data_IF_619554701833
#
_entry.id   IF_619554701833
#
_cell.length_a   1.000
_cell.length_b   1.000
_cell.length_c   1.000
_cell.angle_alpha   90.00
_cell.angle_beta   90.00
_cell.angle_gamma   90.00
#
_symmetry.space_group_name_H-M   'P 1'
#
loop_
_entity.id
_entity.type
_entity.pdbx_description
1 polymer ?
#
# COMPACT_ATOMS: atom_id res chain seq x y z
N UNK A 1 -5.56 -43.18 -10.39
CA UNK A 1 -5.45 -44.25 -11.63
C UNK A 1 -5.23 -43.50 -12.76
N UNK A 2 -4.15 -42.83 -13.02
CA UNK A 2 -4.11 -42.21 -14.17
C UNK A 2 -4.06 -43.33 -15.75
N UNK A 3 -4.81 -43.02 -16.62
CA UNK A 3 -5.02 -44.26 -17.63
C UNK A 3 -4.50 -43.83 -18.75
N UNK A 4 -3.17 -44.48 -19.73
CA UNK A 4 -2.07 -43.71 -19.77
C UNK A 4 -2.80 -43.09 -21.52
N UNK A 5 -1.69 -42.43 -21.56
CA UNK A 5 -1.48 -41.35 -22.54
C UNK A 5 -0.22 -41.97 -23.90
N UNK A 6 -0.51 -42.19 -24.73
CA UNK A 6 0.42 -43.43 -25.93
C UNK A 6 1.44 -41.61 -26.68
N UNK A 7 2.45 -42.31 -26.68
CA UNK A 7 4.10 -41.65 -27.10
C UNK A 7 4.10 -41.51 -28.80
N UNK A 8 3.47 -41.94 -29.18
CA UNK A 8 3.74 -42.02 -30.98
C UNK A 8 2.44 -41.23 -31.72
N UNK A 9 2.65 -39.57 -31.74
CA UNK A 9 3.51 -39.15 -32.52
C UNK A 9 2.09 -38.05 -33.85
N UNK A 10 0.83 -38.22 -33.44
CA UNK A 10 0.03 -37.88 -34.44
C UNK A 10 -1.71 -37.95 -33.88
N UNK A 11 -2.05 -36.68 -33.32
CA UNK A 11 -3.38 -36.44 -33.40
C UNK A 11 -3.32 -35.21 -32.83
N UNK A 12 -4.42 -34.52 -33.16
CA UNK A 12 -4.53 -33.03 -32.77
C UNK A 12 -5.62 -32.34 -31.03
N UNK A 13 -5.36 -33.65 -29.83
CA UNK A 13 -6.35 -33.43 -29.08
C UNK A 13 -5.45 -32.75 -27.82
N UNK A 14 -6.46 -31.52 -27.23
CA UNK A 14 -6.15 -31.24 -26.49
C UNK A 14 -6.23 -31.91 -25.17
N UNK A 15 -5.56 -32.40 -24.63
CA UNK A 15 -5.43 -33.22 -23.45
C UNK A 15 -6.21 -32.12 -22.10
N UNK A 16 -7.15 -31.85 -21.72
CA UNK A 16 -7.62 -31.32 -21.03
C UNK A 16 -8.20 -32.68 -20.14
N UNK A 17 -7.52 -32.71 -18.74
CA UNK A 17 -7.60 -33.56 -17.48
C UNK A 17 -8.95 -32.69 -16.32
N UNK A 18 -10.53 -32.57 -16.69
CA UNK A 18 -10.96 -32.10 -15.80
C UNK A 18 -10.77 -33.13 -14.53
N UNK A 19 -10.51 -32.46 -13.21
CA UNK A 19 -11.12 -32.68 -12.03
C UNK A 19 -11.89 -31.94 -10.95
N UNK A 20 -13.11 -32.14 -10.88
CA UNK A 20 -13.98 -31.80 -9.83
C UNK A 20 -13.39 -31.83 -8.30
N UNK A 21 -12.40 -32.22 -8.26
CA UNK A 21 -11.54 -31.96 -6.81
C UNK A 21 -10.28 -31.48 -7.07
N UNK A 22 -9.68 -30.72 -6.18
CA UNK A 22 -8.25 -29.99 -5.21
C UNK A 22 -7.33 -31.21 -6.24
N UNK A 23 -6.22 -30.91 -6.60
CA UNK A 23 -5.32 -32.02 -7.01
C UNK A 23 -4.45 -31.56 -6.27
N UNK A 24 -4.10 -32.44 -5.16
CA UNK A 24 -3.07 -32.69 -3.77
C UNK A 24 -1.77 -33.32 -4.14
N UNK A 25 -1.53 -33.68 -5.01
CA UNK A 25 0.09 -34.77 -5.72
C UNK A 25 -0.36 -34.89 -7.53
N UNK A 26 0.49 -34.30 -8.14
CA UNK A 26 0.87 -34.70 -9.31
C UNK A 26 2.33 -35.91 -9.20
N UNK A 27 1.86 -37.20 -10.21
CA UNK A 27 3.26 -37.75 -10.58
C UNK A 27 3.63 -37.97 -11.37
N UNK A 28 4.94 -37.58 -11.80
CA UNK A 28 5.49 -38.43 -13.24
C UNK A 28 6.32 -39.27 -12.86
N UNK A 29 6.82 -39.93 -14.01
CA UNK A 29 7.85 -40.81 -13.83
C UNK A 29 8.20 -41.61 -15.23
N UNK A 30 9.15 -41.68 -15.37
CA UNK A 30 10.18 -42.11 -16.65
C UNK A 30 10.12 -41.02 -17.50
N UNK A 31 9.96 -39.79 -17.75
CA UNK A 31 9.59 -38.86 -18.61
C UNK A 31 11.10 -37.70 -18.71
N UNK A 32 11.29 -37.41 -19.55
CA UNK A 32 12.53 -35.97 -19.66
C UNK A 32 11.36 -34.45 -20.05
N UNK A 33 11.27 -33.76 -18.81
CA UNK A 33 9.86 -32.80 -18.77
C UNK A 33 10.91 -31.26 -18.64
N UNK A 34 10.60 -30.40 -19.14
CA UNK A 34 11.51 -29.16 -19.42
C UNK A 34 10.33 -27.86 -18.71
N UNK A 35 9.06 -28.09 -18.39
CA UNK A 35 7.96 -27.75 -17.99
C UNK A 35 6.87 -28.30 -17.41
N UNK A 36 6.45 -27.85 -16.31
CA UNK A 36 4.66 -28.12 -15.46
C UNK A 36 4.34 -26.65 -15.55
N UNK A 37 3.01 -26.71 -16.18
CA UNK A 37 2.28 -25.88 -15.71
C UNK A 37 0.68 -26.04 -15.33
N UNK A 38 0.47 -25.91 -14.14
CA UNK A 38 -0.75 -26.11 -13.79
C UNK A 38 -1.78 -24.77 -13.82
N UNK A 39 -2.72 -24.65 -14.38
CA UNK A 39 -3.67 -23.22 -13.61
C UNK A 39 -5.31 -23.52 -14.07
N UNK A 40 -5.95 -22.55 -12.83
CA UNK A 40 -7.15 -22.62 -12.60
C UNK A 40 -7.93 -22.25 -13.50
N UNK A 41 -7.56 -21.74 -14.85
CA UNK A 41 -8.04 -21.41 -16.18
C UNK A 41 -8.18 -22.65 -16.99
N UNK A 42 -9.39 -23.18 -17.57
CA UNK A 42 -9.89 -23.49 -18.84
C UNK A 42 -9.41 -23.34 -19.54
N UNK A 43 -8.81 -22.07 -20.25
CA UNK A 43 -8.76 -20.95 -21.43
C UNK A 43 -7.54 -21.26 -21.31
N UNK A 44 -6.77 -22.42 -21.39
CA UNK A 44 -4.92 -21.92 -21.62
C UNK A 44 -4.58 -22.35 -22.95
N UNK A 45 -4.11 -21.64 -24.15
CA UNK A 45 -3.53 -21.88 -25.37
C UNK A 45 -2.32 -22.68 -25.12
N UNK A 46 -2.46 -23.86 -25.88
CA UNK A 46 -1.75 -24.31 -26.34
C UNK A 46 -0.57 -24.65 -27.16
N UNK A 47 0.48 -24.04 -26.53
CA UNK A 47 1.97 -23.57 -27.11
C UNK A 47 3.06 -23.93 -27.06
N UNK A 48 3.85 -24.04 -27.73
CA UNK A 48 5.55 -24.64 -27.33
C UNK A 48 6.09 -23.65 -26.40
N UNK A 49 5.87 -22.19 -26.53
CA UNK A 49 6.77 -21.23 -25.75
C UNK A 49 6.45 -21.47 -24.03
N UNK A 50 7.41 -21.42 -23.39
CA UNK A 50 7.51 -21.27 -21.70
C UNK A 50 6.30 -20.53 -21.15
N UNK A 51 5.70 -20.57 -20.15
CA UNK A 51 4.50 -19.40 -20.16
C UNK A 51 5.14 -19.44 -18.76
N UNK A 52 4.71 -17.58 -18.67
CA UNK A 52 5.27 -17.37 -17.15
C UNK A 52 4.28 -17.35 -16.13
N UNK A 53 4.17 -17.28 -14.90
CA UNK A 53 3.37 -17.73 -13.72
C UNK A 53 2.30 -16.37 -14.22
N UNK A 54 1.14 -16.73 -14.64
CA UNK A 54 -0.67 -16.44 -14.53
C UNK A 54 -1.22 -16.13 -12.90
N UNK A 55 -2.08 -14.99 -13.21
CA UNK A 55 -3.09 -14.90 -11.86
C UNK A 55 -4.25 -16.19 -11.33
N UNK A 56 -3.89 -17.32 -12.61
CA UNK A 56 -4.79 -18.31 -12.57
C UNK A 56 -3.76 -19.54 -12.56
N UNK A 57 -2.43 -19.15 -12.47
CA UNK A 57 -1.19 -20.54 -12.10
C UNK A 57 -0.94 -20.90 -10.63
N UNK A 58 -1.67 -22.42 -10.79
CA UNK A 58 -1.28 -23.01 -9.35
C UNK A 58 0.22 -23.60 -9.14
N UNK A 59 0.65 -23.93 -10.22
CA UNK A 59 1.84 -24.34 -10.34
C UNK A 59 2.90 -23.98 -11.71
N UNK A 60 3.91 -23.42 -11.58
CA UNK A 60 5.23 -23.23 -12.63
C UNK A 60 6.15 -23.79 -12.23
N UNK A 61 6.32 -24.94 -13.32
CA UNK A 61 8.34 -25.88 -12.66
C UNK A 61 9.07 -25.92 -13.86
N UNK A 62 9.97 -25.21 -14.11
CA UNK A 62 10.53 -24.67 -15.43
C UNK A 62 11.59 -25.75 -15.19
N UNK A 63 11.74 -27.04 -14.34
CA UNK A 63 12.97 -27.84 -14.18
C UNK A 63 14.31 -27.35 -14.43
N UNK A 64 15.21 -26.13 -14.11
CA UNK A 64 16.47 -25.46 -14.58
C UNK A 64 17.24 -26.03 -13.92
N UNK A 65 17.72 -27.01 -13.76
CA UNK A 65 18.54 -27.48 -12.60
C UNK A 65 18.28 -27.48 -11.02
N UNK A 66 17.06 -27.26 -10.78
CA UNK A 66 16.22 -27.58 -9.34
C UNK A 66 14.67 -28.04 -9.42
N UNK A 67 14.21 -28.75 -8.28
CA UNK A 67 12.72 -28.90 -8.57
C UNK A 67 11.74 -27.81 -8.04
N UNK A 68 12.25 -26.63 -7.96
CA UNK A 68 10.82 -25.52 -7.40
C UNK A 68 10.03 -25.44 -8.77
N UNK A 69 8.87 -25.33 -8.03
CA UNK A 69 8.10 -24.82 -8.28
C UNK A 69 7.01 -23.55 -7.58
N UNK A 70 6.36 -22.88 -8.58
CA UNK A 70 5.91 -21.68 -7.62
C UNK A 70 6.17 -19.87 -8.28
N UNK A 71 5.83 -19.36 -7.93
CA UNK A 71 5.85 -17.86 -8.32
C UNK A 71 7.17 -17.13 -7.45
N UNK A 72 7.57 -18.20 -6.13
CA UNK A 72 8.53 -17.66 -5.35
C UNK A 72 9.57 -18.49 -5.45
N UNK A 73 10.87 -18.09 -5.87
CA UNK A 73 12.19 -19.35 -5.99
C UNK A 73 13.44 -19.42 -5.01
N UNK A 74 13.72 -20.09 -4.30
CA UNK A 74 15.26 -20.07 -3.53
C UNK A 74 16.09 -20.65 -4.16
N UNK A 75 16.49 -21.37 -4.85
CA UNK A 75 17.17 -22.56 -5.26
C UNK A 75 17.22 -23.87 -4.85
N UNK A 76 15.96 -24.01 -4.02
CA UNK A 76 16.03 -25.56 -3.56
C UNK A 76 16.41 -25.09 -2.24
N UNK A 77 16.22 -23.85 -1.52
CA UNK A 77 16.79 -23.73 0.16
C UNK A 77 15.85 -23.50 0.68
N UNK A 78 14.96 -24.27 1.35
CA UNK A 78 14.17 -23.82 2.51
C UNK A 78 13.50 -22.65 3.02
N UNK A 79 12.58 -21.75 2.15
CA UNK A 79 12.25 -20.41 2.47
C UNK A 79 12.14 -20.15 4.26
N UNK A 80 12.85 -19.40 4.94
CA UNK A 80 12.59 -18.72 6.62
C UNK A 80 11.28 -18.05 6.29
N UNK A 81 11.52 -16.89 5.37
CA UNK A 81 10.47 -15.41 5.47
C UNK A 81 10.63 -15.19 4.42
N UNK A 82 9.36 -14.68 4.39
CA UNK A 82 9.05 -13.47 3.05
C UNK A 82 9.05 -12.10 3.44
N UNK A 83 9.67 -11.61 2.28
CA UNK A 83 10.66 -9.53 2.55
C UNK A 83 9.68 -9.46 1.56
N UNK A 84 9.23 -8.23 2.09
CA UNK A 84 8.05 -7.44 1.71
C UNK A 84 8.83 -6.14 1.07
N UNK A 85 9.30 -5.35 0.00
CA UNK A 85 10.12 -4.11 -0.34
C UNK A 85 9.47 -3.43 -1.04
N UNK A 86 9.15 -1.99 -1.44
CA UNK A 86 8.91 -1.05 -2.53
C UNK A 86 10.18 -0.61 -2.59
N UNK A 87 10.02 0.16 -3.85
CA UNK A 87 10.15 1.51 -4.34
C UNK A 87 9.43 2.51 -5.18
N UNK A 88 9.95 3.94 -5.55
CA UNK A 88 9.21 4.18 -6.39
C UNK A 88 9.68 3.85 -7.74
N UNK A 89 8.84 3.69 -8.81
CA UNK A 89 9.52 3.62 -10.23
C UNK A 89 10.59 4.41 -10.90
N UNK A 90 11.55 4.28 -11.01
CA UNK A 90 12.76 5.03 -11.24
C UNK A 90 13.63 4.84 -10.32
N UNK A 91 13.43 4.52 -9.44
CA UNK A 91 14.37 4.58 -8.14
C UNK A 91 15.07 3.34 -8.12
N UNK A 92 16.61 3.14 -7.73
CA UNK A 92 17.27 2.14 -7.49
C UNK A 92 16.93 1.29 -6.32
N UNK A 93 17.11 1.90 -5.40
CA UNK A 93 16.87 1.62 -4.13
C UNK A 93 15.24 0.99 -3.26
N UNK A 94 15.50 -0.25 -2.93
CA UNK A 94 14.64 -0.98 -2.46
C UNK A 94 14.38 -0.47 -0.77
N UNK A 95 13.06 -0.16 -0.30
CA UNK A 95 13.11 0.03 1.05
C UNK A 95 12.51 -1.41 1.44
N UNK A 96 12.53 -2.03 2.67
CA UNK A 96 11.83 -3.16 3.09
C UNK A 96 10.90 -2.71 4.39
N UNK A 97 9.89 -3.09 3.98
CA UNK A 97 8.52 -2.76 4.34
C UNK A 97 8.00 -3.59 5.56
N UNK A 98 8.63 -5.30 5.87
CA UNK A 98 8.63 -5.44 6.74
C UNK A 98 8.64 -7.61 6.24
N UNK A 99 8.91 -8.40 7.27
CA UNK A 99 9.42 -10.07 6.67
C UNK A 99 8.36 -10.77 7.37
N UNK A 100 7.72 -10.99 6.83
CA UNK A 100 6.70 -12.12 7.54
C UNK A 100 7.28 -13.85 7.50
N UNK A 101 7.45 -14.44 8.06
CA UNK A 101 7.41 -15.83 8.91
C UNK A 101 6.83 -16.65 7.90
N UNK A 102 7.66 -17.41 6.96
CA UNK A 102 7.06 -18.35 5.98
C UNK A 102 6.46 -19.21 6.69
N UNK A 103 5.08 -19.43 6.17
CA UNK A 103 4.15 -20.78 6.80
C UNK A 103 3.72 -21.62 5.48
N UNK A 104 3.25 -22.75 5.35
CA UNK A 104 3.30 -23.53 4.53
C UNK A 104 1.46 -23.24 4.34
N UNK A 105 1.07 -23.00 5.34
CA UNK A 105 0.06 -23.13 5.94
C UNK A 105 -1.03 -22.35 5.37
N UNK A 106 -0.13 -21.12 5.18
CA UNK A 106 -1.10 -19.70 5.21
C UNK A 106 -0.46 -19.36 3.57
N UNK A 107 -1.85 -18.99 3.21
CA UNK A 107 -1.88 -18.59 1.81
C UNK A 107 -1.40 -17.56 1.39
N UNK A 108 -2.55 -16.44 2.20
CA UNK A 108 -2.76 -14.75 2.21
C UNK A 108 -1.60 -13.97 3.12
N UNK A 109 -1.00 -13.09 3.18
CA UNK A 109 0.01 -12.25 3.77
C UNK A 109 -0.72 -10.63 3.43
N UNK A 110 -1.35 -10.32 4.36
CA UNK A 110 -1.94 -8.65 4.45
C UNK A 110 -0.95 -8.17 4.77
N UNK A 111 -0.58 -6.84 4.28
CA UNK A 111 0.32 -5.17 4.42
C UNK A 111 -0.30 -4.28 3.79
N UNK A 112 -0.88 -3.70 4.78
CA UNK A 112 -1.03 -1.63 4.89
C UNK A 112 -0.22 -1.01 4.51
N UNK A 113 0.41 -0.44 3.30
CA UNK A 113 1.19 0.49 3.11
C UNK A 113 0.63 1.57 2.81
N UNK A 114 0.93 2.53 3.71
CA UNK A 114 0.00 3.77 4.90
C UNK A 114 1.25 4.70 3.94
N UNK A 115 2.64 5.01 3.38
CA UNK A 115 3.49 5.82 3.38
C UNK A 115 4.04 5.90 1.97
N UNK A 116 2.80 6.03 0.98
CA UNK A 116 3.13 6.29 -0.35
C UNK A 116 2.47 7.49 -0.70
N UNK A 117 3.16 8.42 -1.74
CA UNK A 117 2.64 9.44 -2.39
C UNK A 117 1.75 8.73 -3.11
N UNK A 118 0.83 10.15 -3.17
CA UNK A 118 -0.11 10.53 -4.12
C UNK A 118 0.57 10.45 -5.98
N UNK A 119 -0.49 9.84 -6.73
CA UNK A 119 0.11 10.19 -8.02
C UNK A 119 1.95 9.67 -8.74
N UNK A 120 2.27 8.63 -7.74
CA UNK A 120 3.47 7.95 -8.55
C UNK A 120 3.43 6.50 -8.44
N UNK A 121 4.19 5.89 -9.26
CA UNK A 121 4.26 4.52 -9.69
C UNK A 121 4.82 4.19 -8.07
N UNK A 122 4.17 2.21 -7.93
CA UNK A 122 5.12 2.14 -6.71
C UNK A 122 5.57 0.48 -7.10
N UNK A 123 6.36 0.29 -7.43
CA UNK A 123 7.18 -0.88 -7.20
C UNK A 123 7.25 -1.67 -6.09
N UNK A 124 6.03 -3.17 -5.92
CA UNK A 124 6.47 -4.03 -4.54
C UNK A 124 7.12 -4.99 -5.24
N UNK A 125 7.63 -5.88 -4.09
CA UNK A 125 8.05 -6.96 -4.94
C UNK A 125 7.88 -7.78 -3.34
N UNK A 126 8.20 -9.17 -3.83
CA UNK A 126 7.95 -9.86 -2.34
C UNK A 126 9.16 -11.08 -2.71
N UNK A 127 10.11 -10.70 -1.62
CA UNK A 127 11.27 -11.93 -1.92
C UNK A 127 10.91 -13.21 -0.70
N UNK A 128 11.68 -14.29 -1.06
CA UNK A 128 12.01 -15.18 -0.21
C UNK A 128 13.52 -14.91 0.48
N UNK A 129 13.72 -15.17 1.60
CA UNK A 129 14.82 -15.74 2.60
C UNK A 129 14.74 -16.55 3.16
N UNK A 130 16.28 -16.79 2.95
CA UNK A 130 16.70 -18.05 3.85
C UNK A 130 18.25 -17.29 4.63
N UNK A 131 18.64 -17.74 5.57
CA UNK A 131 19.83 -17.53 6.38
C UNK A 131 20.15 -16.13 6.44
N UNK A 132 19.00 -15.94 5.78
CA UNK A 132 19.52 -13.55 5.56
C UNK A 132 20.00 -13.56 3.78
N UNK A 133 19.74 -14.39 3.12
CA UNK A 133 19.87 -14.82 1.23
C UNK A 133 18.80 -14.27 1.47
N UNK A 134 18.98 -13.43 0.27
CA UNK A 134 17.60 -13.48 -0.61
C UNK A 134 17.55 -13.75 -2.24
N UNK A 135 16.46 -14.41 -2.10
CA UNK A 135 16.01 -15.10 -3.55
C UNK A 135 15.26 -14.45 -4.44
N UNK A 136 14.89 -14.93 -5.50
CA UNK A 136 14.63 -14.23 -6.57
C UNK A 136 12.74 -13.91 -6.27
N UNK A 137 12.57 -12.60 -6.30
CA UNK A 137 11.06 -11.88 -6.16
C UNK A 137 9.99 -11.99 -7.21
N UNK A 138 8.83 -11.93 -6.91
CA UNK A 138 8.20 -11.48 -7.56
C UNK A 138 7.58 -9.62 -7.33
N UNK A 139 7.35 -9.23 -8.53
CA UNK A 139 7.51 -7.26 -8.22
C UNK A 139 5.66 -7.23 -8.77
N UNK A 140 5.50 -6.43 -8.75
CA UNK A 140 3.90 -5.88 -9.15
C UNK A 140 4.24 -4.55 -8.99
N UNK A 141 3.56 -3.18 -9.66
CA UNK A 141 3.87 -2.01 -10.44
C UNK A 141 2.26 -1.52 -10.05
N UNK A 142 2.11 -0.78 -8.34
CA UNK A 142 0.85 -0.05 -8.43
C UNK A 142 1.07 1.30 -8.57
N UNK A 143 -0.10 2.02 -9.26
CA UNK A 143 -0.31 3.35 -9.45
C UNK A 143 -1.13 4.20 -7.84
N UNK A 144 -0.51 4.77 -7.24
CA UNK A 144 -1.50 5.70 -6.38
C UNK A 144 -1.80 6.98 -6.92
N UNK A 145 -3.96 6.71 -6.10
CA UNK A 145 -4.20 7.65 -6.57
C UNK A 145 -5.17 8.00 -5.23
N UNK A 146 -5.15 8.90 -4.55
CA UNK A 146 -6.32 9.43 -3.39
C UNK A 146 -7.50 10.32 -3.93
N UNK A 147 -8.22 9.50 -3.97
CA UNK A 147 -9.94 10.24 -3.85
C UNK A 147 -10.18 11.05 -2.97
N UNK A 148 -9.61 11.30 -1.69
CA UNK A 148 -10.24 11.66 -0.72
C UNK A 148 -8.99 12.21 0.36
N UNK A 149 -9.14 13.21 1.38
CA UNK A 149 -8.60 13.28 2.48
C UNK A 149 -8.33 11.97 3.44
N UNK A 150 -6.75 12.06 3.67
CA UNK A 150 -6.28 10.78 4.48
C UNK A 150 -5.12 11.52 5.36
N UNK A 151 -5.45 11.12 6.77
CA UNK A 151 -4.42 11.71 8.18
C UNK A 151 -4.35 10.31 8.65
N UNK A 152 -2.85 9.99 8.69
CA UNK A 152 -1.93 8.73 8.86
C UNK A 152 -0.95 8.83 10.23
N UNK A 153 -1.26 8.79 11.29
CA UNK A 153 0.01 8.37 12.61
C UNK A 153 0.91 7.20 12.36
N UNK A 154 1.09 6.93 13.44
CA UNK A 154 1.75 5.49 13.42
C UNK A 154 1.09 4.58 13.99
N UNK A 155 -0.39 4.22 13.88
CA UNK A 155 -1.19 3.52 14.31
C UNK A 155 -2.48 3.57 13.59
N UNK A 156 -3.14 4.62 13.47
CA UNK A 156 -3.82 5.34 12.88
C UNK A 156 -4.15 5.84 11.71
N UNK A 157 -5.60 5.27 11.25
CA UNK A 157 -5.41 6.33 9.54
C UNK A 157 -6.92 6.39 9.31
N UNK A 158 -7.27 7.71 9.41
CA UNK A 158 -8.43 8.18 9.32
C UNK A 158 -8.68 8.58 7.74
N UNK A 159 -9.60 8.24 7.38
CA UNK A 159 -10.38 8.87 5.44
C UNK A 159 -11.50 9.79 5.62
N UNK A 160 -11.47 10.79 5.20
CA UNK A 160 -12.24 11.71 4.91
C UNK A 160 -12.73 11.92 3.62
N UNK A 161 -14.20 10.88 3.62
CA UNK A 161 -14.94 10.81 2.22
C UNK A 161 -15.81 11.27 1.90
N UNK A 162 -16.31 12.23 3.00
CA UNK A 162 -17.86 13.50 2.29
C UNK A 162 -17.04 15.29 2.95
N UNK A 163 -17.66 15.59 2.14
CA UNK A 163 -17.25 17.27 2.42
C UNK A 163 -16.02 17.63 2.38
N UNK A 164 -14.73 17.00 2.47
CA UNK A 164 -13.38 17.17 2.41
C UNK A 164 -13.02 18.28 1.52
N UNK A 165 -12.52 19.65 2.01
CA UNK A 165 -12.15 20.41 1.70
C UNK A 165 -10.70 21.18 1.75
N UNK A 166 -9.44 21.47 1.52
CA UNK A 166 -8.70 22.44 1.84
C UNK A 166 -8.86 23.63 1.41
N UNK A 167 -9.28 24.96 2.40
CA UNK A 167 -9.61 25.96 1.67
C UNK A 167 -8.40 27.17 0.82
N UNK A 168 -7.26 26.88 1.43
CA UNK A 168 -6.40 28.02 1.32
C UNK A 168 -4.91 27.31 1.65
N UNK A 169 -4.05 26.86 1.08
CA UNK A 169 -2.99 27.03 1.31
C UNK A 169 -2.08 28.23 1.44
N UNK A 170 -1.25 28.03 2.43
CA UNK A 170 -0.14 29.07 2.55
C UNK A 170 1.53 29.07 2.74
N UNK A 171 1.61 29.55 1.97
CA UNK A 171 3.74 29.33 2.15
C UNK A 171 4.10 30.52 2.96
N UNK A 172 4.52 29.17 3.71
CA UNK A 172 4.97 30.55 5.49
C UNK A 172 6.54 30.81 4.77
N UNK A 173 6.69 32.26 4.77
CA UNK A 173 8.48 32.53 5.05
C UNK A 173 8.55 33.59 5.69
N UNK A 174 9.78 33.45 6.26
CA UNK A 174 10.77 34.02 7.84
C UNK A 174 11.29 35.48 6.81
N UNK A 175 10.27 36.38 7.10
CA UNK A 175 10.88 37.83 6.35
C UNK A 175 10.49 38.87 7.11
N UNK A 176 11.50 39.95 7.19
CA UNK A 176 11.28 40.91 7.52
C UNK A 176 11.83 42.00 7.05
N UNK A 177 11.00 43.43 6.49
CA UNK A 177 11.31 44.30 5.60
C UNK A 177 11.18 45.51 6.92
N UNK A 178 12.56 46.40 6.51
CA UNK A 178 12.95 47.15 7.07
C UNK A 178 13.32 48.51 6.18
N UNK A 179 12.04 49.21 6.46
CA UNK A 179 12.09 50.73 6.12
C UNK A 179 13.08 51.32 6.76
N UNK A 180 14.25 52.21 5.93
CA UNK A 180 15.02 53.08 6.53
C UNK A 180 14.39 54.82 5.85
N UNK A 181 15.26 55.67 6.86
CA UNK A 181 14.67 56.85 6.25
C UNK A 181 15.53 57.60 5.52
N UNK A 182 16.78 56.95 4.86
CA UNK A 182 17.42 57.44 3.86
C UNK A 182 17.46 56.68 3.11
N UNK A 183 16.47 55.73 2.55
CA UNK A 183 16.90 54.84 1.20
C UNK A 183 15.55 54.56 0.38
N UNK A 184 15.08 54.93 -0.93
CA UNK A 184 14.71 54.60 -1.85
C UNK A 184 14.00 53.25 -1.86
N UNK A 185 14.90 52.06 -1.34
CA UNK A 185 14.16 51.19 -1.25
C UNK A 185 14.45 50.27 -0.24
N UNK A 186 13.29 49.47 0.61
CA UNK A 186 13.86 48.49 1.79
C UNK A 186 14.36 47.61 2.16
N UNK A 187 15.02 46.90 2.67
CA UNK A 187 15.96 46.26 3.15
C UNK A 187 14.95 44.65 3.75
N UNK A 188 15.37 43.89 2.75
CA UNK A 188 14.79 42.55 3.22
C UNK A 188 15.59 41.67 4.19
N UNK A 189 15.03 41.18 5.13
CA UNK A 189 16.51 40.01 5.67
C UNK A 189 15.23 38.78 5.83
N UNK A 190 15.61 37.72 4.81
CA UNK A 190 14.93 36.22 4.85
C UNK A 190 15.76 35.42 5.68
N UNK A 191 15.02 34.30 6.59
CA UNK A 191 15.45 33.44 7.48
C UNK A 191 15.22 32.06 6.54
N UNK A 192 15.50 30.95 6.82
CA UNK A 192 15.18 29.46 6.50
C UNK A 192 13.69 29.36 6.26
N UNK A 193 12.89 29.47 7.10
CA UNK A 193 11.70 28.93 7.36
C UNK A 193 11.18 28.95 5.90
N UNK A 194 10.70 27.52 5.42
CA UNK A 194 10.03 27.62 4.25
C UNK A 194 8.98 26.26 4.08
N UNK A 195 7.62 26.61 4.65
CA UNK A 195 6.88 25.48 4.82
C UNK A 195 5.56 25.98 4.50
N UNK A 196 4.58 24.92 4.26
CA UNK A 196 3.32 24.89 3.80
C UNK A 196 2.29 24.66 5.27
N UNK A 197 1.22 25.43 5.21
CA UNK A 197 0.01 25.26 6.05
C UNK A 197 -1.14 25.68 5.34
N UNK A 198 -2.41 24.95 6.04
CA UNK A 198 -3.53 25.26 5.58
C UNK A 198 -4.66 24.66 6.71
N UNK A 199 -5.68 25.21 6.16
CA UNK A 199 -7.17 24.67 6.40
C UNK A 199 -7.74 23.60 5.69
N UNK A 200 -8.16 22.31 6.53
CA UNK A 200 -9.38 21.55 6.60
C UNK A 200 -10.65 21.86 7.00
N UNK A 201 -11.69 21.67 6.30
CA UNK A 201 -12.82 21.54 6.43
C UNK A 201 -13.50 19.68 5.93
N UNK A 202 -14.21 19.57 6.67
CA UNK A 202 -14.28 17.42 6.15
C UNK A 202 -16.05 17.09 7.27
N UNK A 203 -16.75 16.41 6.36
CA UNK A 203 -17.55 15.51 7.32
C UNK A 203 -17.64 14.50 7.12
N UNK A 204 -16.97 13.79 8.51
CA UNK A 204 -16.70 12.51 9.03
C UNK A 204 -18.04 12.04 9.17
N UNK A 205 -18.21 10.38 8.87
CA UNK A 205 -19.23 9.33 8.51
C UNK A 205 -19.01 8.38 8.92
N UNK A 206 -19.06 7.73 9.74
CA UNK A 206 -19.32 6.40 10.30
C UNK A 206 -19.49 5.47 9.35
N UNK A 207 -18.67 4.52 8.97
CA UNK A 207 -18.95 3.38 8.14
C UNK A 207 -20.21 2.60 8.42
N UNK A 208 -20.90 2.79 9.34
CA UNK A 208 -22.01 1.90 10.15
C UNK A 208 -23.39 2.99 9.21
N UNK A 209 -22.90 4.23 9.17
CA UNK A 209 -24.14 4.85 8.54
C UNK A 209 -24.33 5.18 7.17
N UNK A 210 -22.97 4.40 6.46
CA UNK A 210 -22.86 5.00 5.17
C UNK A 210 -23.25 3.32 5.04
N UNK A 211 -22.74 2.55 5.24
CA UNK A 211 -23.89 0.79 4.92
C UNK A 211 -25.01 1.24 5.07
N UNK A 212 -25.89 1.61 5.91
CA UNK A 212 -27.26 1.56 6.41
C UNK A 212 -27.90 2.62 5.67
N UNK A 213 -26.98 3.76 4.99
CA UNK A 213 -27.69 5.18 4.61
C UNK A 213 -28.58 5.58 5.40
N UNK A 214 -28.39 5.83 6.63
CA UNK A 214 -29.01 6.86 7.40
C UNK A 214 -27.80 6.55 8.51
N UNK A 215 -27.91 7.76 9.12
CA UNK A 215 -26.82 8.48 10.52
C UNK A 215 -27.35 7.49 11.87
N UNK A 216 -26.51 6.34 12.25
CA UNK A 216 -26.17 5.71 13.31
C UNK A 216 -25.30 6.42 14.60
N UNK A 217 -26.02 6.70 15.60
CA UNK A 217 -25.57 7.85 16.30
C UNK A 217 -24.75 7.12 17.40
N UNK A 218 -24.72 5.91 17.55
CA UNK A 218 -23.54 5.34 18.27
C UNK A 218 -22.29 5.27 17.67
N UNK A 219 -22.20 4.76 16.31
CA UNK A 219 -20.98 5.04 15.60
C UNK A 219 -20.83 5.95 15.75
N UNK A 220 -20.99 7.36 15.12
CA UNK A 220 -21.39 8.53 15.43
C UNK A 220 -20.83 8.97 15.99
N UNK A 221 -21.29 8.76 17.09
CA UNK A 221 -20.30 9.34 18.53
C UNK A 221 -18.56 8.40 18.58
N UNK A 222 -19.17 7.58 18.61
CA UNK A 222 -17.64 6.63 18.61
C UNK A 222 -16.95 7.07 17.46
N UNK A 223 -17.46 7.54 16.44
CA UNK A 223 -16.25 7.97 15.26
C UNK A 223 -15.76 9.65 15.64
N UNK A 224 -16.84 10.11 16.43
CA UNK A 224 -16.52 12.15 16.47
C UNK A 224 -15.36 11.94 17.88
N UNK A 225 -15.13 10.80 18.26
CA UNK A 225 -14.96 10.93 19.70
C UNK A 225 -13.11 10.34 19.70
N UNK A 226 -12.93 8.96 18.70
CA UNK A 226 -11.50 8.63 18.68
C UNK A 226 -11.04 9.59 17.03
N UNK A 227 -12.07 10.46 16.40
CA UNK A 227 -11.28 11.50 15.62
C UNK A 227 -10.82 12.61 16.01
N UNK A 228 -11.38 13.12 17.62
CA UNK A 228 -10.99 13.94 18.23
C UNK A 228 -9.84 13.76 18.75
N UNK A 229 -9.80 12.85 19.50
CA UNK A 229 -8.48 12.26 20.44
C UNK A 229 -7.30 12.14 19.45
N UNK A 230 -7.71 11.40 17.91
CA UNK A 230 -6.62 11.69 17.22
C UNK A 230 -6.01 12.93 16.98
N UNK A 231 -7.03 14.17 16.48
CA UNK A 231 -6.67 15.13 15.62
C UNK A 231 -5.94 16.24 17.01
N UNK A 232 -6.42 15.75 18.37
CA UNK A 232 -5.41 16.32 19.79
C UNK A 232 -4.13 15.91 19.87
N UNK A 233 -3.88 14.47 19.25
CA UNK A 233 -2.49 14.50 20.16
C UNK A 233 -1.35 14.46 20.09
N UNK A 234 -1.15 15.88 19.38
CA UNK A 234 -0.24 16.70 18.93
C UNK A 234 1.25 15.79 17.87
N UNK A 235 0.61 14.63 17.53
CA UNK A 235 1.69 13.31 16.95
C UNK A 235 1.92 14.01 15.52
N UNK A 236 2.96 14.02 15.04
CA UNK A 236 3.19 13.82 13.64
C UNK A 236 2.38 13.12 12.94
N UNK A 237 1.59 13.42 11.51
CA UNK A 237 0.85 12.68 10.93
C UNK A 237 1.52 12.96 8.95
N UNK A 238 0.71 11.87 8.52
CA UNK A 238 1.30 11.79 7.22
C UNK A 238 -0.24 12.69 6.59
N UNK A 239 -0.66 13.88 5.92
CA UNK A 239 -1.47 14.80 5.22
C UNK A 239 -1.70 13.61 3.40
N UNK A 240 -2.37 12.97 3.19
CA UNK A 240 -2.84 12.81 2.02
C UNK A 240 -3.79 13.30 1.49
N UNK A 241 -3.79 14.11 -0.16
CA UNK A 241 -5.00 14.59 -0.70
C UNK A 241 -4.64 14.99 -2.20
N UNK A 242 -5.65 14.47 -2.99
CA UNK A 242 -5.33 14.62 -4.45
C UNK A 242 -3.76 14.60 -4.56
N UNK A 243 -3.05 15.56 -4.73
CA UNK A 243 -1.90 15.55 -6.02
C UNK A 243 -0.86 16.08 -4.27
N UNK A 244 -1.48 15.98 -2.55
CA UNK A 244 -0.60 16.27 -2.08
C UNK A 244 -0.40 15.32 -1.35
N UNK A 245 0.95 15.52 -0.37
CA UNK A 245 1.69 14.54 0.51
C UNK A 245 2.83 14.86 1.16
N UNK A 246 2.39 15.18 2.55
CA UNK A 246 2.90 16.05 3.61
C UNK A 246 2.88 15.46 5.26
N UNK A 247 4.01 15.71 5.81
CA UNK A 247 4.55 15.48 7.13
C UNK A 247 4.07 16.80 7.31
N UNK A 248 2.85 17.09 8.15
CA UNK A 248 2.15 17.62 8.99
C UNK A 248 2.35 17.80 10.75
N UNK A 249 1.73 18.59 11.30
CA UNK A 249 1.33 18.75 12.74
C UNK A 249 -0.18 19.26 12.50
N UNK A 250 -1.10 19.21 13.61
CA UNK A 250 -2.69 19.85 13.51
C UNK A 250 -3.27 20.54 14.62
N UNK A 251 -3.64 21.99 14.20
CA UNK A 251 -3.56 22.37 15.05
C UNK A 251 -5.36 23.25 15.09
N UNK A 252 -5.66 24.28 16.02
CA UNK A 252 -7.09 24.85 16.20
C UNK A 252 -8.18 23.57 15.57
N UNK A 253 -8.70 23.06 15.98
CA UNK A 253 -9.59 21.98 15.41
C UNK A 253 -11.03 22.11 16.38
N UNK A 254 -12.25 22.23 15.41
CA UNK A 254 -13.47 23.02 15.59
C UNK A 254 -14.49 22.17 15.29
N UNK A 255 -15.77 22.02 15.82
CA UNK A 255 -16.74 21.12 15.51
C UNK A 255 -17.90 21.99 15.36
N UNK A 256 -18.58 21.83 13.83
CA UNK A 256 -19.86 22.49 14.02
C UNK A 256 -20.67 21.69 13.34
N UNK A 257 -22.09 21.33 14.30
CA UNK A 257 -23.43 20.12 14.12
C UNK A 257 -23.82 20.92 13.26
N UNK A 258 -24.18 20.32 12.38
CA UNK A 258 -25.23 20.27 11.12
C UNK A 258 -26.71 20.64 11.50
N UNK A 259 -26.90 21.73 10.32
CA UNK A 259 -28.28 22.04 10.79
C UNK A 259 -29.77 21.07 10.43
N UNK A 260 -29.20 20.00 9.13
CA UNK A 260 -30.10 19.34 8.50
C UNK A 260 -30.42 17.91 8.83
N UNK A 261 -28.71 17.57 9.87
CA UNK A 261 -28.61 16.01 9.38
C UNK A 261 -28.48 15.53 10.65
N UNK A 262 -29.41 14.67 11.32
CA UNK A 262 -29.04 14.42 13.14
C UNK A 262 -27.92 13.56 13.47
N UNK A 263 -26.70 13.91 14.05
CA UNK A 263 -25.78 13.68 14.78
C UNK A 263 -24.72 13.69 13.73
N UNK A 264 -24.65 14.89 12.45
CA UNK A 264 -23.83 14.95 11.86
C UNK A 264 -23.22 16.20 12.37
N UNK A 265 -21.24 16.14 11.84
CA UNK A 265 -20.87 17.35 12.37
C UNK A 265 -19.67 17.93 11.15
N UNK A 266 -19.57 19.06 10.92
CA UNK A 266 -17.96 19.39 10.14
C UNK A 266 -17.03 19.53 11.25
N UNK A 267 -15.95 19.03 10.84
CA UNK A 267 -14.53 19.13 11.28
C UNK A 267 -13.84 20.40 10.72
N UNK A 268 -13.35 21.05 11.25
CA UNK A 268 -12.46 21.98 10.94
C UNK A 268 -11.47 21.97 11.87
N UNK A 269 -9.81 21.78 10.91
CA UNK A 269 -8.85 21.89 11.72
C UNK A 269 -7.48 22.53 10.47
N UNK A 270 -6.42 23.16 11.38
CA UNK A 270 -5.65 23.77 10.44
C UNK A 270 -4.41 22.62 10.15
N UNK A 271 -3.61 22.43 9.75
CA UNK A 271 -2.18 21.78 9.23
C UNK A 271 -0.98 22.77 8.97
N UNK A 272 0.11 22.21 9.48
CA UNK A 272 1.59 23.11 9.24
C UNK A 272 2.47 22.11 9.00
N UNK A 273 3.01 22.12 8.09
CA UNK A 273 3.84 20.94 7.20
C UNK A 273 5.42 21.03 8.41
N UNK A 274 5.76 20.30 8.97
CA UNK A 274 6.81 20.23 9.76
C UNK A 274 8.29 19.49 9.21
N UNK A 275 8.26 18.74 7.61
CA UNK A 275 9.27 18.17 7.38
C UNK A 275 9.23 17.76 5.96
N UNK A 276 10.26 17.24 5.66
CA UNK A 276 10.41 16.21 4.36
C UNK A 276 9.91 14.99 4.60
N UNK A 277 9.38 14.09 3.62
CA UNK A 277 8.38 13.07 3.48
C UNK A 277 9.39 11.68 3.26
N UNK A 278 10.32 12.47 3.10
CA UNK A 278 11.62 11.27 3.06
C UNK A 278 11.38 10.35 4.06
N UNK A 279 12.00 8.67 4.16
CA UNK A 279 11.86 7.69 5.77
C UNK A 279 12.68 8.06 6.60
N UNK A 280 13.62 8.36 6.01
CA UNK A 280 14.46 8.98 7.55
C UNK A 280 13.55 9.87 8.41
N UNK A 281 13.22 11.28 7.52
CA UNK A 281 12.82 12.18 8.53
C UNK A 281 10.97 11.67 9.03
N UNK A 282 10.43 10.76 8.44
CA UNK A 282 9.35 10.08 8.41
C UNK A 282 9.50 8.77 9.95
N UNK A 283 10.80 7.90 10.28
CA UNK A 283 10.88 7.69 10.89
C UNK A 283 11.40 8.29 12.10
N UNK A 284 12.00 9.13 12.07
CA UNK A 284 12.05 10.37 13.21
C UNK A 284 10.67 11.12 13.88
N UNK A 285 10.12 10.99 13.00
CA UNK A 285 8.49 11.58 13.48
C UNK A 285 7.85 10.34 14.05
N UNK A 286 8.44 8.93 14.02
CA UNK A 286 7.60 8.31 14.53
C UNK A 286 6.71 7.33 13.65
N UNK A 287 6.51 8.09 12.30
CA UNK A 287 5.85 7.03 11.20
C UNK A 287 6.69 5.98 10.76
N UNK A 288 6.75 4.60 11.29
CA UNK A 288 7.09 3.65 10.77
C UNK A 288 6.40 2.40 10.40
N UNK A 289 6.59 1.73 9.79
CA UNK A 289 5.87 0.24 9.59
C UNK A 289 5.93 -0.46 10.95
N UNK A 290 4.44 -0.57 11.48
CA UNK A 290 4.54 -1.59 12.92
C UNK A 290 4.56 -2.92 12.51
N UNK A 291 4.55 -4.10 12.61
CA UNK A 291 4.95 -5.38 12.42
C UNK A 291 3.38 -5.80 13.30
N UNK A 292 2.02 -5.31 12.18
CA UNK A 292 0.79 -6.18 13.01
C UNK A 292 0.81 -7.37 12.88
N UNK A 293 1.17 -8.24 13.96
CA UNK A 293 0.86 -9.80 13.48
C UNK A 293 -0.33 -9.57 14.09
N UNK A 294 -1.34 -9.62 12.55
CA UNK A 294 -2.49 -10.70 12.87
C UNK A 294 -2.28 -12.25 12.56
#
# INVERSE_FOLDING_TARGET
>A
MILGYDTLDKTPFLNHCYTDKTQEEIQLSNMIIDEIKMDESLDINNTIEKEEWGMFSSLVADFKGNLEGGNIENQGIPIQKIRVKKRKVGELKWETLMDFTYDSDRENYDLLDYYVETAQNYEYTLVPVTQSIEGTGVSNTIYVNYQSLFLTSDSENFAFRFDSKIDSITQNKDETIINTLSSKYPIIIRGLCNYESGQVTAKPISDTSIEQGYMDLDSQKSLSTSLYEFLHNGKPMLLRYFNMYYLVTISNVSRTPTEYVYGAEDVTFTWTQIGDTDTTTLEANGLTYSTRNS
#
